data_IF_176873212463
#
_entry.id   IF_176873212463
#
_cell.length_a   1.000
_cell.length_b   1.000
_cell.length_c   1.000
_cell.angle_alpha   90.00
_cell.angle_beta   90.00
_cell.angle_gamma   90.00
#
_symmetry.space_group_name_H-M   'P 1'
#
loop_
_entity.id
_entity.type
_entity.pdbx_description
1 polymer ?
#
# COMPACT_ATOMS: atom_id res chain seq x y z
N UNK A 1 27.47 32.70 -6.90
CA UNK A 1 27.30 31.71 -5.61
C UNK A 1 25.68 30.88 -5.73
N UNK A 2 25.76 29.28 -5.87
CA UNK A 2 24.51 28.71 -6.18
C UNK A 2 23.82 28.57 -4.82
N UNK A 3 22.70 28.81 -5.38
CA UNK A 3 21.28 28.52 -4.41
C UNK A 3 21.34 27.68 -3.38
N UNK A 4 20.57 27.98 -2.42
CA UNK A 4 20.21 26.99 -1.03
C UNK A 4 18.70 26.28 -0.97
N UNK A 5 18.79 25.59 -2.22
CA UNK A 5 17.40 24.78 -2.13
C UNK A 5 17.32 23.06 -2.92
N UNK A 6 18.36 22.52 -2.22
CA UNK A 6 19.03 21.33 -2.22
C UNK A 6 18.64 20.68 -0.51
N UNK A 7 17.13 20.25 -0.59
CA UNK A 7 16.83 19.26 0.75
C UNK A 7 17.28 17.86 0.06
N UNK A 8 18.13 17.36 0.64
CA UNK A 8 18.58 16.06 0.20
C UNK A 8 17.32 14.91 0.45
N UNK A 9 17.38 14.69 -0.71
CA UNK A 9 16.02 13.85 -1.27
C UNK A 9 17.40 12.29 -1.19
N UNK A 10 17.67 11.56 -0.81
CA UNK A 10 19.08 10.66 -0.48
C UNK A 10 18.04 9.56 -0.94
N UNK A 11 18.83 9.08 -2.42
CA UNK A 11 18.65 7.47 -3.35
C UNK A 11 18.89 6.59 -1.97
N UNK A 12 17.95 5.68 -1.65
CA UNK A 12 17.58 4.49 -0.81
C UNK A 12 18.70 3.91 -1.69
N UNK A 13 19.94 3.43 -0.44
CA UNK A 13 21.13 2.38 -1.02
C UNK A 13 20.46 0.92 -1.80
N UNK A 14 20.65 0.98 -3.07
CA UNK A 14 20.22 -0.39 -3.49
C UNK A 14 20.72 -1.58 -2.70
N UNK A 15 20.40 -1.99 -2.00
CA UNK A 15 20.75 -3.37 -1.12
C UNK A 15 20.48 -4.46 -2.32
N UNK A 16 21.26 -5.72 -2.60
CA UNK A 16 20.82 -6.54 -3.94
C UNK A 16 20.09 -6.59 -4.63
N UNK A 17 19.62 -6.53 -6.08
CA UNK A 17 18.73 -6.14 -6.76
C UNK A 17 17.72 -7.22 -6.80
N UNK A 18 16.54 -7.07 -5.93
CA UNK A 18 15.65 -8.02 -5.67
C UNK A 18 14.82 -7.81 -7.49
N UNK A 19 15.05 -9.16 -8.49
CA UNK A 19 14.33 -9.30 -9.70
C UNK A 19 13.36 -9.51 -9.76
N UNK A 20 12.38 -9.40 -8.84
CA UNK A 20 11.25 -10.00 -8.88
C UNK A 20 10.27 -9.08 -9.44
N UNK A 21 9.28 -9.12 -10.38
CA UNK A 21 8.25 -8.40 -11.25
C UNK A 21 6.99 -8.25 -10.20
N UNK A 22 6.93 -6.58 -10.04
CA UNK A 22 5.80 -6.58 -9.26
C UNK A 22 4.59 -7.58 -10.24
N UNK A 23 3.63 -7.92 -9.31
CA UNK A 23 2.28 -8.24 -9.71
C UNK A 23 1.16 -7.31 -10.16
N UNK A 24 0.58 -7.58 -11.46
CA UNK A 24 -0.46 -6.88 -11.85
C UNK A 24 -2.00 -6.06 -10.97
N UNK A 25 -2.15 -4.89 -11.17
CA UNK A 25 -3.20 -4.51 -10.45
C UNK A 25 -4.30 -5.46 -10.45
N UNK A 26 -4.68 -6.07 -11.59
CA UNK A 26 -5.68 -6.82 -12.27
C UNK A 26 -5.62 -7.69 -11.32
N UNK A 27 -4.52 -8.54 -11.14
CA UNK A 27 -4.09 -9.57 -10.20
C UNK A 27 -4.73 -9.30 -8.63
N UNK A 28 -3.89 -8.52 -8.14
CA UNK A 28 -4.08 -8.25 -6.74
C UNK A 28 -5.92 -7.57 -6.47
N UNK A 29 -6.04 -7.06 -7.30
CA UNK A 29 -7.61 -7.39 -7.35
C UNK A 29 -8.27 -8.21 -7.88
N UNK A 30 -8.01 -9.10 -8.38
CA UNK A 30 -8.43 -10.98 -8.67
C UNK A 30 -8.09 -11.31 -7.06
N UNK A 31 -7.31 -11.11 -6.32
CA UNK A 31 -7.04 -11.73 -5.20
C UNK A 31 -8.18 -11.21 -3.93
N UNK A 32 -8.07 -10.23 -3.96
CA UNK A 32 -9.48 -9.51 -2.92
C UNK A 32 -10.60 -9.35 -3.11
N UNK A 33 -10.98 -10.33 -4.35
CA UNK A 33 -11.98 -11.09 -4.52
C UNK A 33 -12.10 -12.07 -4.70
N UNK A 34 -11.95 -13.03 -4.20
CA UNK A 34 -11.19 -14.35 -4.21
C UNK A 34 -11.51 -14.97 -5.90
N UNK A 35 -11.06 -14.25 -6.94
CA UNK A 35 -11.34 -13.97 -8.08
C UNK A 35 -10.43 -15.18 -9.07
N UNK A 36 -10.10 -14.64 -10.03
CA UNK A 36 -9.29 -15.41 -11.05
C UNK A 36 -7.87 -14.30 -11.24
N UNK A 37 -7.12 -15.45 -11.77
CA UNK A 37 -5.76 -15.48 -11.55
C UNK A 37 -5.56 -14.22 -12.95
N UNK A 38 -4.80 -13.28 -13.29
CA UNK A 38 -4.86 -12.45 -14.03
C UNK A 38 -3.59 -13.34 -14.70
N UNK A 39 -3.83 -13.47 -16.14
CA UNK A 39 -2.98 -14.57 -17.26
C UNK A 39 -1.61 -13.04 -17.45
N UNK A 40 -1.97 -12.41 -17.37
CA UNK A 40 -0.95 -11.19 -17.65
C UNK A 40 -0.18 -11.05 -16.85
N UNK A 41 -0.29 -11.63 -15.07
CA UNK A 41 0.83 -11.23 -14.17
C UNK A 41 2.04 -12.23 -14.14
N UNK A 42 3.00 -11.70 -13.89
CA UNK A 42 3.91 -11.83 -14.22
C UNK A 42 4.83 -13.10 -13.64
N UNK A 43 4.03 -13.32 -11.91
CA UNK A 43 4.10 -14.50 -11.37
C UNK A 43 3.00 -15.12 -11.49
N UNK A 44 2.03 -15.07 -12.49
CA UNK A 44 1.22 -16.06 -12.40
C UNK A 44 1.55 -17.48 -12.23
N UNK A 45 2.60 -18.28 -12.41
CA UNK A 45 2.74 -19.62 -12.43
C UNK A 45 2.87 -19.43 -11.14
N UNK A 46 3.72 -18.63 -10.12
CA UNK A 46 3.99 -19.26 -8.95
C UNK A 46 2.68 -18.71 -8.21
N UNK A 47 1.80 -18.08 -8.37
CA UNK A 47 0.37 -18.20 -7.58
C UNK A 47 -0.28 -19.70 -7.59
N UNK A 48 -0.24 -20.19 -8.92
CA UNK A 48 -0.86 -21.34 -9.45
C UNK A 48 -0.13 -22.84 -8.84
N UNK A 49 1.35 -22.12 -8.25
CA UNK A 49 1.90 -23.18 -7.32
C UNK A 49 1.99 -24.56 -8.04
N UNK A 50 2.19 -24.30 -9.66
CA UNK A 50 1.98 -26.03 -10.19
C UNK A 50 0.49 -26.63 -10.35
N UNK A 51 -0.69 -25.81 -10.19
CA UNK A 51 -2.09 -26.93 -9.85
C UNK A 51 -2.34 -25.76 -11.03
N UNK A 52 -3.47 -26.98 -11.52
CA UNK A 52 -4.00 -26.68 -13.11
C UNK A 52 -5.28 -25.52 -12.78
N UNK A 53 -5.29 -24.93 -11.79
CA UNK A 53 -6.30 -23.40 -11.08
C UNK A 53 -6.16 -22.39 -11.70
N UNK A 54 -7.42 -21.59 -12.08
CA UNK A 54 -7.36 -20.22 -12.57
C UNK A 54 -7.57 -19.42 -11.34
N UNK A 55 -7.80 -19.94 -10.13
CA UNK A 55 -8.31 -18.99 -8.94
C UNK A 55 -7.19 -18.82 -7.88
N UNK A 56 -7.02 -17.18 -7.31
CA UNK A 56 -5.45 -17.53 -6.16
C UNK A 56 -5.90 -18.32 -5.03
N UNK A 57 -5.15 -19.35 -4.44
CA UNK A 57 -4.86 -20.13 -3.44
C UNK A 57 -5.26 -19.63 -2.47
N UNK A 58 -5.20 -18.20 -2.10
CA UNK A 58 -5.07 -17.72 -0.77
C UNK A 58 -5.12 -16.73 -0.59
N UNK A 59 -6.27 -15.42 0.31
CA UNK A 59 -6.75 -14.66 0.53
C UNK A 59 -5.86 -13.45 0.77
N UNK A 60 -6.32 -12.49 0.41
CA UNK A 60 -5.65 -11.20 0.69
C UNK A 60 -5.33 -10.89 2.19
N UNK A 61 -5.94 -11.71 2.91
CA UNK A 61 -5.78 -11.26 4.51
C UNK A 61 -4.90 -12.64 4.99
N UNK A 62 -4.42 -13.66 4.26
CA UNK A 62 -3.78 -14.37 4.41
C UNK A 62 -2.67 -14.06 3.56
N UNK A 63 -2.39 -13.73 2.64
CA UNK A 63 -1.00 -12.55 2.00
C UNK A 63 0.03 -11.78 3.06
N UNK A 64 -1.24 -10.82 3.86
CA UNK A 64 -0.81 -9.96 4.34
C UNK A 64 -0.30 -10.61 5.98
N UNK A 65 -0.93 -12.12 6.06
CA UNK A 65 -0.35 -12.88 7.34
C UNK A 65 0.73 -13.30 7.06
N UNK A 66 1.19 -13.66 5.71
CA UNK A 66 2.82 -14.67 5.26
C UNK A 66 3.75 -13.35 5.30
N UNK A 67 3.16 -11.88 4.78
CA UNK A 67 4.39 -11.16 4.29
C UNK A 67 4.89 -10.59 5.83
N UNK A 68 3.44 -10.49 6.46
CA UNK A 68 4.44 -10.09 8.12
C UNK A 68 5.35 -11.09 8.75
N UNK A 69 4.97 -12.24 8.75
CA UNK A 69 5.87 -13.76 9.45
C UNK A 69 6.88 -13.22 9.12
N UNK A 70 6.85 -13.55 7.46
CA UNK A 70 8.50 -13.29 6.61
C UNK A 70 9.11 -12.40 6.98
N UNK A 71 8.51 -10.98 7.62
CA UNK A 71 9.66 -10.28 7.78
C UNK A 71 10.08 -9.99 9.07
N UNK A 72 9.04 -10.33 10.20
CA UNK A 72 9.49 -10.89 11.36
C UNK A 72 10.58 -11.88 11.47
N UNK A 73 10.21 -12.84 10.49
CA UNK A 73 11.44 -13.87 10.62
C UNK A 73 13.06 -13.47 10.22
N UNK A 74 12.62 -13.04 8.96
CA UNK A 74 14.02 -11.99 9.05
C UNK A 74 13.80 -10.87 7.65
N UNK A 75 14.02 -9.64 8.22
CA UNK A 75 13.61 -8.24 7.65
C UNK A 75 13.91 -7.90 6.54
N UNK A 76 15.22 -8.55 6.02
CA UNK A 76 15.89 -8.32 4.78
C UNK A 76 15.42 -9.42 3.73
N UNK A 77 14.30 -10.78 3.91
CA UNK A 77 14.26 -11.79 2.66
C UNK A 77 13.16 -11.46 2.31
N UNK A 78 13.69 -11.03 0.85
CA UNK A 78 12.92 -10.64 -0.24
C UNK A 78 12.00 -9.00 -0.14
N UNK A 79 12.62 -8.12 0.92
CA UNK A 79 12.01 -6.96 0.97
C UNK A 79 13.21 -6.18 1.12
N UNK A 80 13.57 -5.56 -0.47
CA UNK A 80 14.18 -4.19 -0.71
C UNK A 80 13.80 -2.51 -0.63
N UNK A 81 14.39 -1.79 -0.19
CA UNK A 81 13.99 -0.51 -0.19
C UNK A 81 14.09 -0.16 -1.57
N UNK A 82 13.54 0.45 -2.54
CA UNK A 82 13.43 0.92 -3.80
C UNK A 82 13.11 2.80 -4.11
N UNK A 83 13.38 3.16 -4.96
CA UNK A 83 12.96 4.53 -5.26
C UNK A 83 13.49 5.58 -4.93
N UNK A 84 12.20 6.46 -4.24
CA UNK A 84 13.17 7.59 -3.73
C UNK A 84 12.04 7.72 -2.02
N UNK A 85 13.18 7.89 -1.66
CA UNK A 85 12.62 8.40 -0.03
C UNK A 85 11.73 9.12 -0.04
N UNK A 86 10.59 9.26 0.42
CA UNK A 86 9.35 10.59 0.59
C UNK A 86 9.57 10.60 1.96
N UNK A 87 9.08 12.01 2.26
CA UNK A 87 9.16 12.84 3.93
C UNK A 87 8.19 11.51 4.86
N UNK A 88 7.31 10.94 4.20
CA UNK A 88 6.52 10.11 5.14
C UNK A 88 6.81 8.77 5.28
N UNK A 89 7.45 7.97 4.32
CA UNK A 89 8.01 6.69 4.24
C UNK A 89 8.98 6.62 3.17
N UNK A 90 9.78 5.48 3.00
CA UNK A 90 10.23 4.84 2.05
C UNK A 90 9.42 3.51 1.32
N UNK A 91 9.68 3.41 0.03
CA UNK A 91 9.02 2.23 -0.53
C UNK A 91 9.71 1.26 -0.79
N UNK A 92 9.60 0.04 -0.05
CA UNK A 92 10.10 -1.72 -0.21
C UNK A 92 8.90 -2.48 -1.45
N UNK A 93 9.99 -3.29 -2.17
CA UNK A 93 9.29 -4.52 -2.83
C UNK A 93 9.50 -5.33 -2.13
N UNK A 94 8.69 -6.00 -1.95
CA UNK A 94 8.31 -7.01 -0.82
C UNK A 94 7.74 -8.32 -1.73
N UNK A 95 8.22 -9.42 -1.67
CA UNK A 95 7.49 -10.64 -2.57
C UNK A 95 7.57 -11.62 -1.05
N UNK A 96 5.86 -12.06 -1.25
CA UNK A 96 5.48 -13.42 -0.40
C UNK A 96 6.21 -14.46 -0.96
N UNK A 97 7.59 -15.33 -0.89
CA UNK A 97 8.13 -16.02 -1.41
C UNK A 97 7.46 -17.42 -1.18
N UNK A 98 6.39 -18.20 -0.42
CA UNK A 98 5.70 -18.75 -1.11
C UNK A 98 4.74 -19.05 -1.66
N UNK A 99 4.44 -17.95 -2.22
CA UNK A 99 3.15 -18.04 -3.67
C UNK A 99 3.93 -16.73 -4.74
N UNK A 100 4.70 -16.28 -4.68
CA UNK A 100 5.24 -14.99 -5.28
C UNK A 100 4.56 -14.22 -5.65
N UNK A 101 3.71 -13.29 -4.55
CA UNK A 101 3.00 -12.23 -5.06
C UNK A 101 3.92 -10.72 -4.36
N UNK A 102 4.26 -10.46 -5.29
CA UNK A 102 5.62 -9.10 -4.91
C UNK A 102 4.48 -8.02 -5.19
N UNK A 103 4.64 -7.41 -4.14
CA UNK A 103 3.51 -6.12 -4.05
C UNK A 103 4.77 -4.72 -3.24
N UNK A 104 4.14 -3.51 -2.89
CA UNK A 104 4.44 -2.21 -2.40
C UNK A 104 4.44 -1.92 -1.10
N UNK A 105 5.58 -2.42 -0.40
CA UNK A 105 5.35 -1.51 1.13
C UNK A 105 5.98 -0.14 1.01
N UNK A 106 4.82 0.54 1.73
CA UNK A 106 5.79 1.86 1.55
C UNK A 106 5.80 1.84 3.41
N UNK A 107 7.02 1.77 3.93
CA UNK A 107 7.39 1.54 5.22
C UNK A 107 7.08 2.53 5.93
N UNK A 108 7.38 2.81 7.37
CA UNK A 108 7.34 4.31 7.93
C UNK A 108 7.83 3.80 9.64
N UNK A 109 8.38 4.91 10.19
CA UNK A 109 8.41 5.12 11.31
C UNK A 109 7.55 5.42 12.30
N UNK A 110 7.64 4.84 13.21
CA UNK A 110 6.39 4.81 14.56
C UNK A 110 6.03 6.24 15.08
N UNK A 111 7.37 7.10 14.63
CA UNK A 111 6.61 8.81 14.90
C UNK A 111 6.06 9.11 13.82
N UNK A 112 5.63 8.95 12.77
CA UNK A 112 4.72 8.96 11.89
C UNK A 112 3.67 8.63 11.74
N UNK A 113 3.53 7.36 12.25
CA UNK A 113 2.37 6.32 12.08
C UNK A 113 1.22 6.35 12.32
N UNK A 114 1.27 7.96 13.24
CA UNK A 114 0.13 8.45 13.64
C UNK A 114 -0.98 9.66 12.32
N UNK A 115 0.03 9.71 11.70
CA UNK A 115 0.07 10.65 10.56
C UNK A 115 -0.49 9.51 9.36
N UNK A 116 0.61 8.30 8.84
CA UNK A 116 0.61 7.25 7.80
C UNK A 116 -1.01 6.68 8.23
N UNK A 117 -0.94 5.87 9.74
CA UNK A 117 -2.26 4.94 9.68
C UNK A 117 -3.35 5.40 9.54
N UNK A 118 -3.76 6.44 8.72
CA UNK A 118 -4.88 7.38 8.59
C UNK A 118 -4.87 7.26 6.42
N UNK A 119 -4.05 6.89 6.34
CA UNK A 119 -4.00 6.69 4.73
C UNK A 119 -4.57 5.66 4.94
N UNK A 120 -4.51 4.28 5.12
CA UNK A 120 -4.83 3.12 5.62
C UNK A 120 -6.80 3.02 5.13
N UNK A 121 -7.24 4.58 6.10
CA UNK A 121 -8.80 4.41 6.31
C UNK A 121 -9.18 4.78 4.92
N UNK A 122 -8.55 5.91 4.31
CA UNK A 122 -8.69 6.47 3.34
C UNK A 122 -9.31 5.91 1.73
N UNK A 123 -7.79 4.59 2.07
CA UNK A 123 -7.60 3.91 0.81
C UNK A 123 -9.04 2.59 0.86
N UNK A 124 -9.42 2.66 2.12
CA UNK A 124 -10.40 1.43 2.34
C UNK A 124 -11.69 2.23 1.86
N UNK A 125 -11.87 3.70 2.25
CA UNK A 125 -12.93 4.45 1.55
C UNK A 125 -12.83 4.46 -0.51
N UNK A 126 -11.96 4.61 -0.63
CA UNK A 126 -11.67 4.67 -2.35
C UNK A 126 -11.93 2.69 -2.33
N UNK A 127 -12.38 2.13 -1.79
CA UNK A 127 -12.28 0.65 -2.35
C UNK A 127 -13.27 0.82 -3.70
N UNK A 128 -13.58 1.21 -3.79
CA UNK A 128 -14.16 1.57 -5.70
C UNK A 128 -13.13 2.42 -6.82
N UNK A 129 -12.67 2.56 -6.33
CA UNK A 129 -11.47 3.18 -7.20
C UNK A 129 -9.97 2.60 -7.53
N UNK A 130 -9.97 1.55 -6.05
CA UNK A 130 -8.81 0.64 -6.30
C UNK A 130 -8.52 0.13 -7.74
N UNK A 131 -7.45 -0.05 -8.11
CA UNK A 131 -7.12 -0.51 -9.33
C UNK A 131 -7.83 0.01 -10.66
N UNK A 132 -8.17 1.37 -10.47
CA UNK A 132 -8.60 2.54 -11.70
C UNK A 132 -7.88 3.44 -11.30
N UNK A 133 -8.20 3.82 -10.01
CA UNK A 133 -7.73 5.88 -10.06
C UNK A 133 -7.13 5.68 -8.77
N UNK A 134 -6.52 4.56 -8.29
CA UNK A 134 -5.80 4.25 -6.74
C UNK A 134 -5.10 2.99 -6.78
N UNK A 135 -4.02 2.39 -6.26
CA UNK A 135 -3.56 1.51 -6.54
C UNK A 135 -4.54 0.19 -5.20
N UNK A 136 -4.10 -0.84 -6.03
CA UNK A 136 -5.11 -2.04 -4.85
C UNK A 136 -4.36 -1.97 -3.49
N UNK A 137 -4.90 -1.61 -2.59
CA UNK A 137 -4.26 -1.53 -1.15
C UNK A 137 -5.07 -3.21 -0.39
N UNK A 138 -3.78 -3.54 0.01
CA UNK A 138 -3.87 -5.15 0.39
C UNK A 138 -3.99 -5.02 2.33
N UNK A 139 -3.51 -4.27 2.91
CA UNK A 139 -3.50 -4.51 4.06
C UNK A 139 -2.56 -3.05 5.14
N UNK A 140 -2.35 -3.31 6.28
CA UNK A 140 -1.05 -2.90 6.73
C UNK A 140 -0.57 -3.74 7.66
N UNK A 141 0.87 -3.57 8.25
CA UNK A 141 2.18 -4.57 8.79
C UNK A 141 2.36 -4.12 9.94
N UNK A 142 2.64 -4.01 10.85
CA UNK A 142 3.42 -3.64 11.64
C UNK A 142 4.37 -4.66 12.39
N UNK A 143 5.56 -4.46 12.29
CA UNK A 143 6.76 -5.47 12.31
C UNK A 143 7.48 -5.17 13.24
N UNK A 144 7.39 -6.84 14.11
CA UNK A 144 8.04 -7.09 15.35
C UNK A 144 9.52 -6.54 15.39
N UNK A 145 10.40 -6.58 14.06
CA UNK A 145 11.76 -5.84 14.07
C UNK A 145 11.47 -4.71 13.23
N UNK A 146 13.47 -3.74 13.90
CA UNK A 146 13.25 -2.42 12.74
C UNK A 146 14.19 -2.97 11.83
N UNK A 147 13.46 -1.82 10.55
CA UNK A 147 14.76 -2.25 9.52
C UNK A 147 14.94 -0.67 9.52
N UNK A 148 16.75 -0.76 9.92
CA UNK A 148 17.30 0.50 9.63
C UNK A 148 17.79 0.84 8.31
N UNK A 149 16.88 1.82 8.11
CA UNK A 149 16.93 2.64 6.50
C UNK A 149 17.45 3.67 6.48
N UNK A 150 18.70 3.84 6.06
CA UNK A 150 19.64 5.21 6.00
C UNK A 150 19.11 6.10 5.30
N UNK A 151 18.97 7.11 6.19
CA UNK A 151 18.56 8.31 5.31
C UNK A 151 16.84 8.48 5.79
N UNK A 152 16.11 6.76 5.87
CA UNK A 152 14.89 6.98 6.30
C UNK A 152 14.58 6.56 7.17
N UNK A 153 15.12 6.38 8.68
CA UNK A 153 15.03 5.79 9.82
C UNK A 153 14.60 4.52 10.13
N UNK A 154 13.94 4.10 11.56
CA UNK A 154 13.91 2.95 11.88
C UNK A 154 12.47 2.99 11.17
N UNK A 155 12.12 1.90 10.67
CA UNK A 155 10.87 1.94 10.12
C UNK A 155 10.52 0.52 10.66
N UNK A 156 9.04 0.66 11.02
CA UNK A 156 8.56 -0.17 11.93
C UNK A 156 6.72 -0.81 11.31
N UNK A 157 6.37 0.33 9.89
CA UNK A 157 4.94 0.07 10.03
C UNK A 157 5.02 -0.31 8.49
N UNK A 158 4.14 -0.92 7.81
CA UNK A 158 4.13 -1.01 6.30
C UNK A 158 2.99 -0.91 5.85
N UNK A 159 2.26 0.25 4.80
CA UNK A 159 1.06 -0.10 4.23
C UNK A 159 1.67 -0.70 3.02
N UNK A 160 0.88 -2.07 2.54
CA UNK A 160 1.13 -3.04 1.65
C UNK A 160 0.22 -2.70 0.40
N UNK A 161 0.50 -2.32 -0.63
CA UNK A 161 -0.17 -2.36 -1.74
C UNK A 161 0.00 -2.41 -3.14
N UNK A 162 -0.62 -2.87 -4.50
CA UNK A 162 0.15 -3.22 -5.68
C UNK A 162 1.04 -1.49 -6.01
N UNK A 163 1.91 -2.04 -7.22
CA UNK A 163 2.83 -1.28 -7.47
C UNK A 163 1.88 -0.21 -8.48
N UNK A 164 1.79 1.24 -8.18
CA UNK A 164 1.35 2.23 -8.92
C UNK A 164 1.77 2.39 -10.22
N UNK A 165 3.04 2.27 -10.54
CA UNK A 165 3.36 2.24 -11.94
C UNK A 165 4.88 3.32 -12.08
N UNK A 166 4.92 3.78 -13.43
CA UNK A 166 6.13 4.70 -13.18
C UNK A 166 6.20 6.12 -12.94
N UNK A 167 7.24 6.91 -12.26
CA UNK A 167 7.16 8.19 -11.51
C UNK A 167 6.94 9.30 -13.32
N UNK A 168 5.47 10.46 -12.88
CA UNK A 168 4.95 11.04 -14.15
C UNK A 168 6.20 12.18 -13.99
N UNK A 169 6.76 12.56 -13.22
CA UNK A 169 7.68 13.59 -13.28
C UNK A 169 8.55 13.78 -14.76
N UNK A 170 8.96 12.51 -15.38
CA UNK A 170 9.89 12.40 -16.26
C UNK A 170 9.90 12.15 -17.48
N UNK A 171 7.88 11.78 -17.42
CA UNK A 171 7.14 12.00 -18.45
C UNK A 171 7.04 12.93 -19.16
N UNK A 172 7.15 12.96 -20.50
CA UNK A 172 6.23 14.60 -21.37
C UNK A 172 5.03 14.75 -20.85
N UNK A 173 4.78 15.93 -20.52
CA UNK A 173 3.47 16.28 -20.08
C UNK A 173 1.93 16.85 -20.85
N UNK A 174 2.00 15.68 -21.35
CA UNK A 174 1.25 15.60 -23.04
C UNK A 174 -0.35 15.51 -22.20
N UNK A 175 -1.36 15.95 -23.16
CA UNK A 175 -2.78 16.24 -23.23
C UNK A 175 -3.29 14.73 -22.34
N UNK A 176 -3.05 13.95 -23.18
CA UNK A 176 -3.18 12.48 -22.42
C UNK A 176 -2.77 12.30 -21.02
N UNK A 177 -1.87 12.86 -20.42
CA UNK A 177 -1.35 12.50 -19.02
C UNK A 177 -2.55 12.92 -18.15
N UNK A 178 -2.38 14.43 -18.62
CA UNK A 178 -3.42 15.33 -18.09
C UNK A 178 -4.75 15.25 -18.11
N UNK A 179 -5.56 14.54 -18.71
CA UNK A 179 -6.67 14.22 -18.81
C UNK A 179 -7.08 12.71 -18.02
N UNK A 180 -5.75 12.01 -17.49
CA UNK A 180 -6.51 10.67 -17.05
C UNK A 180 -5.88 10.98 -15.98
N UNK A 181 -5.31 11.96 -15.59
CA UNK A 181 -4.82 12.94 -14.16
C UNK A 181 -6.40 13.14 -13.57
N UNK A 182 -7.04 14.06 -14.60
CA UNK A 182 -8.42 14.75 -14.20
C UNK A 182 -8.90 13.74 -14.11
N UNK A 183 -9.33 12.60 -14.90
CA UNK A 183 -9.78 11.78 -14.36
C UNK A 183 -10.19 11.03 -13.12
N UNK A 184 -8.60 10.27 -12.91
CA UNK A 184 -8.46 9.98 -11.82
C UNK A 184 -9.04 10.17 -10.50
N UNK A 185 -8.71 12.23 -10.62
CA UNK A 185 -8.54 12.84 -9.84
C UNK A 185 -10.18 13.50 -9.52
N UNK A 186 -11.22 13.25 -10.57
CA UNK A 186 -12.52 13.18 -10.48
C UNK A 186 -13.47 12.06 -9.61
N UNK A 187 -13.05 10.94 -10.24
CA UNK A 187 -13.53 9.23 -9.24
C UNK A 187 -13.02 9.42 -8.17
N UNK A 188 -11.80 10.17 -7.83
CA UNK A 188 -11.48 10.01 -6.02
C UNK A 188 -12.09 10.95 -5.27
N UNK A 189 -12.58 12.04 -5.95
CA UNK A 189 -13.38 13.04 -5.54
C UNK A 189 -15.16 13.04 -5.33
N UNK A 190 -15.57 12.01 -6.37
CA UNK A 190 -16.81 11.62 -6.29
C UNK A 190 -17.29 10.91 -5.07
N UNK A 191 -15.81 10.07 -4.82
CA UNK A 191 -15.77 9.03 -3.28
C UNK A 191 -15.81 10.07 -2.18
N UNK A 192 -15.85 11.32 -2.22
CA UNK A 192 -15.81 12.35 -0.93
C UNK A 192 -14.42 12.58 -0.73
N UNK A 193 -13.17 11.94 -1.45
CA UNK A 193 -11.52 12.04 -0.73
C UNK A 193 -11.43 13.54 -1.40
N UNK A 194 -11.17 14.16 -0.90
CA UNK A 194 -10.09 15.34 -1.34
C UNK A 194 -8.47 15.02 -0.70
N UNK A 195 -7.80 14.83 -1.76
CA UNK A 195 -6.04 14.53 -1.69
C UNK A 195 -4.95 15.40 -0.53
N UNK A 196 -5.56 16.57 -1.11
CA UNK A 196 -4.41 17.53 -0.11
C UNK A 196 -2.93 18.09 -0.43
N UNK A 197 -2.67 17.49 -1.76
CA UNK A 197 -1.13 17.60 -1.92
C UNK A 197 -0.83 17.01 -3.16
N UNK A 198 -1.81 17.22 -4.26
CA UNK A 198 -1.85 16.47 -5.81
C UNK A 198 -0.85 16.71 -6.26
N UNK A 199 0.95 16.68 -6.44
CA UNK A 199 1.99 16.58 -7.33
C UNK A 199 2.44 15.77 -8.21
N UNK A 200 2.92 15.96 -9.08
CA UNK A 200 3.72 14.83 -10.38
C UNK A 200 4.09 13.58 -9.26
N UNK A 201 4.39 14.19 -8.24
CA UNK A 201 5.67 12.87 -7.53
C UNK A 201 4.41 11.93 -6.77
N UNK A 202 2.74 12.28 -6.83
CA UNK A 202 2.41 11.74 -6.54
C UNK A 202 1.18 11.30 -7.24
N UNK A 203 1.35 10.97 -8.28
CA UNK A 203 1.03 10.38 -9.68
C UNK A 203 2.23 9.69 -10.41
N UNK A 204 1.41 8.38 -10.54
CA UNK A 204 2.44 7.09 -11.03
C UNK A 204 1.21 6.86 -12.16
N UNK A 205 2.06 6.71 -13.83
CA UNK A 205 1.60 6.24 -14.76
C UNK A 205 1.56 4.71 -14.43
N UNK A 206 0.44 3.99 -14.79
CA UNK A 206 -0.12 2.67 -14.62
C UNK A 206 0.14 2.17 -16.21
N UNK A 207 0.93 1.86 -16.91
CA UNK A 207 0.60 1.11 -18.47
C UNK A 207 -0.32 -0.12 -18.55
N UNK A 208 -0.32 -1.01 -17.48
CA UNK A 208 -1.10 -1.84 -17.20
C UNK A 208 -2.71 -1.71 -17.91
N UNK A 209 -3.05 -0.35 -16.96
CA UNK A 209 -4.65 -0.08 -16.80
C UNK A 209 -4.34 1.29 -18.24
N UNK A 210 -3.72 2.07 -18.61
CA UNK A 210 -3.32 3.37 -19.43
C UNK A 210 -4.11 4.21 -18.76
N UNK A 211 -3.46 4.54 -17.30
CA UNK A 211 -4.43 5.34 -16.17
C UNK A 211 -3.12 6.17 -15.23
N UNK A 212 -3.46 6.99 -14.45
CA UNK A 212 -2.97 7.82 -13.50
C UNK A 212 -3.52 7.10 -12.47
N UNK A 213 -2.57 6.70 -11.96
CA UNK A 213 -2.72 6.26 -10.27
C UNK A 213 -2.52 7.31 -9.54
N UNK A 214 -3.36 7.86 -8.90
CA UNK A 214 -2.72 8.57 -7.63
C UNK A 214 -2.63 8.24 -6.06
N UNK A 215 -1.13 8.62 -5.57
CA UNK A 215 -0.81 7.82 -4.31
C UNK A 215 -0.81 8.98 -3.49
N UNK A 216 -0.46 8.16 -1.66
CA UNK A 216 -0.08 9.23 -0.60
C UNK A 216 -0.85 10.07 -0.11
N UNK A 217 -2.12 9.39 0.42
CA UNK A 217 -2.91 10.01 0.77
C UNK A 217 -3.12 10.58 2.25
N UNK A 218 -1.66 11.18 3.04
CA UNK A 218 -1.49 11.23 3.93
C UNK A 218 -2.43 12.30 4.97
N UNK A 219 -2.46 13.28 3.86
CA UNK A 219 -2.63 15.09 3.55
C UNK A 219 -4.47 14.82 3.32
N UNK A 220 -4.86 13.98 3.32
CA UNK A 220 -6.26 13.90 1.84
C UNK A 220 -7.28 14.13 3.90
N UNK A 221 -8.50 14.67 3.11
CA UNK A 221 -9.53 15.03 3.70
C UNK A 221 -10.76 13.72 3.30
N UNK A 222 -11.45 13.73 4.23
CA UNK A 222 -12.78 12.78 3.73
C UNK A 222 -13.89 13.97 4.00
N UNK A 223 -15.01 13.99 3.08
CA UNK A 223 -16.21 14.81 3.31
C UNK A 223 -17.12 14.25 4.63
N UNK A 224 -17.28 15.85 5.60
CA UNK A 224 -18.00 15.35 6.61
C UNK A 224 -18.73 14.41 7.15
N UNK A 225 -19.92 14.20 5.62
CA UNK A 225 -20.44 12.82 5.85
C UNK A 225 -19.67 11.02 6.25
N UNK A 226 -18.75 11.20 5.51
CA UNK A 226 -18.09 10.18 5.40
C UNK A 226 -16.75 10.22 7.20
N UNK A 227 -16.72 11.26 8.00
CA UNK A 227 -15.90 11.29 8.92
C UNK A 227 -17.22 11.10 10.14
N UNK A 228 -18.34 11.47 9.91
CA UNK A 228 -19.02 11.06 10.97
C UNK A 228 -19.49 9.51 10.84
N UNK A 229 -19.42 8.99 9.72
CA UNK A 229 -19.60 7.38 9.89
C UNK A 229 -18.39 6.54 10.56
N UNK A 230 -17.06 7.13 10.24
CA UNK A 230 -15.76 7.24 10.37
C UNK A 230 -15.81 6.87 12.13
N UNK A 231 -16.22 7.91 12.73
CA UNK A 231 -16.26 8.05 14.13
C UNK A 231 -16.98 7.39 14.44
N UNK A 232 -18.05 7.30 14.01
CA UNK A 232 -19.03 6.29 14.72
C UNK A 232 -18.47 4.79 14.97
N UNK A 233 -18.04 4.56 13.79
CA UNK A 233 -17.09 3.32 13.80
C UNK A 233 -16.06 3.18 14.51
N UNK A 234 -15.13 4.17 14.82
CA UNK A 234 -14.05 4.01 15.82
C UNK A 234 -14.44 3.88 17.35
N UNK A 235 -15.95 4.61 17.47
CA UNK A 235 -16.56 4.42 18.60
C UNK A 235 -16.92 2.92 18.96
N UNK A 236 -17.54 2.19 18.01
CA UNK A 236 -18.44 0.78 17.87
C UNK A 236 -16.99 0.14 18.61
N UNK A 237 -15.56 0.29 17.94
CA UNK A 237 -14.51 -0.67 17.91
C UNK A 237 -13.95 -0.62 19.03
N UNK A 238 -14.33 0.69 20.11
CA UNK A 238 -13.41 0.68 21.28
C UNK A 238 -14.14 0.23 21.88
N UNK A 239 -16.11 0.66 22.43
CA UNK A 239 -16.84 -0.21 23.14
C UNK A 239 -16.66 -1.84 23.11
N UNK A 240 -16.50 -2.34 22.04
CA UNK A 240 -15.89 -3.45 22.09
C UNK A 240 -14.84 -4.06 22.84
N UNK A 241 -13.93 -3.45 22.58
CA UNK A 241 -12.80 -4.25 23.03
C UNK A 241 -12.85 -3.38 24.63
N UNK A 242 -13.50 -2.65 25.27
CA UNK A 242 -13.14 -2.62 26.46
C UNK A 242 -14.81 -3.22 26.88
N UNK A 243 -15.40 -4.02 25.97
CA UNK A 243 -16.65 -5.09 26.58
C UNK A 243 -15.93 -6.45 26.59
N UNK A 244 -15.07 -6.62 25.61
CA UNK A 244 -14.10 -7.87 25.70
C UNK A 244 -13.10 -7.93 27.05
N UNK A 245 -12.33 -6.95 27.04
CA UNK A 245 -11.50 -6.54 28.58
C UNK A 245 -12.25 -6.52 29.89
N UNK A 246 -13.18 -6.71 29.41
CA UNK A 246 -14.15 -6.51 31.35
C UNK A 246 -14.84 -7.99 31.82
N UNK A 247 -14.62 -9.22 30.52
CA UNK A 247 -15.11 -10.52 30.79
C UNK A 247 -14.33 -11.09 32.16
N UNK A 248 -15.16 -11.31 33.29
CA UNK A 248 -14.17 -12.01 34.29
C UNK A 248 -13.93 -13.33 33.69
N UNK A 249 -12.72 -13.61 34.08
CA UNK A 249 -11.86 -15.37 34.51
C UNK A 249 -13.03 -15.80 35.56
N UNK A 250 -13.94 -16.67 34.64
CA UNK A 250 -14.63 -17.73 35.65
C UNK A 250 -13.46 -18.59 35.73
N UNK A 251 -13.09 -18.54 36.91
CA UNK A 251 -12.75 -19.80 37.19
C UNK A 251 -12.65 -20.91 37.98
N UNK A 252 -12.87 -21.72 36.90
CA UNK A 252 -13.34 -23.32 37.16
C UNK A 252 -13.19 -24.30 38.55
N UNK A 253 -13.94 -23.82 39.34
CA UNK A 253 -13.52 -25.15 40.03
C UNK A 253 -14.50 -26.09 39.63
N UNK A 254 -13.87 -27.58 39.44
CA UNK A 254 -13.90 -28.66 39.96
C UNK A 254 -13.03 -29.70 39.27
#
# INVERSE_FOLDING_TARGET
>A
MPMPWMIFILPCQIGQHHTAKFCTQRCLLGLRHWGILDSHCPNVELHRQGRDNDRHLISTERLVQLLKQQLDENIDHDCTPFGVCGAYGAPFKVTCVPYGYTVVGKGTTSRLWNEVSREADVYRVLKKAQGSAVPVFLGTIDLEKIYFLHGGGQIRHMLLMAYGGKDTTELEHSQALFHEIGRSRKEIRALGVEHGDMRFANVLWNEELGRALIIDFHRSKLAPRLMEKRNSLKRSLCETQVSEAKRPLMEKRN
#
